data_IF_148123072353
#
_entry.id   IF_148123072353
#
_cell.length_a   1.000
_cell.length_b   1.000
_cell.length_c   1.000
_cell.angle_alpha   90.00
_cell.angle_beta   90.00
_cell.angle_gamma   90.00
#
_symmetry.space_group_name_H-M   'P 1'
#
loop_
_entity.id
_entity.type
_entity.pdbx_description
1 polymer ?
#
# COMPACT_ATOMS: atom_id res chain seq x y z
N UNK A 1 17.00 -0.61 24.43
CA UNK A 1 15.63 0.38 23.98
C UNK A 1 15.78 -0.26 22.63
N UNK A 2 14.03 -1.15 22.70
CA UNK A 2 13.76 -2.16 21.50
C UNK A 2 13.76 -1.02 20.78
N UNK A 3 13.66 -0.74 19.16
CA UNK A 3 13.25 -0.10 18.33
C UNK A 3 11.77 -0.52 18.29
N UNK A 4 11.03 1.02 18.09
CA UNK A 4 9.47 0.32 17.87
C UNK A 4 9.29 0.18 16.53
N UNK A 5 10.22 -0.02 15.53
CA UNK A 5 10.35 -0.69 14.23
C UNK A 5 10.99 -1.52 14.00
N UNK A 6 11.48 -2.37 14.91
CA UNK A 6 11.97 -4.04 14.56
C UNK A 6 10.90 -4.54 13.85
N UNK A 7 10.98 -5.35 13.08
CA UNK A 7 10.40 -6.69 12.10
C UNK A 7 10.45 -7.74 13.77
N UNK A 8 10.41 -7.95 14.54
CA UNK A 8 9.66 -9.10 15.64
C UNK A 8 8.68 -9.99 15.57
N UNK A 9 8.69 -11.31 15.56
CA UNK A 9 7.39 -12.03 15.82
C UNK A 9 6.17 -11.37 16.89
N UNK A 10 7.02 -10.81 17.83
CA UNK A 10 7.04 -10.17 18.93
C UNK A 10 5.32 -8.75 18.71
N UNK A 11 6.71 -8.23 18.43
CA UNK A 11 5.92 -7.08 17.48
C UNK A 11 4.36 -7.07 16.54
N UNK A 12 4.75 -8.19 15.27
CA UNK A 12 3.58 -8.53 14.87
C UNK A 12 2.39 -8.97 15.97
N UNK A 13 2.21 -9.79 16.82
CA UNK A 13 1.66 -10.17 17.35
C UNK A 13 1.06 -8.86 18.31
N UNK A 14 1.93 -8.12 18.54
CA UNK A 14 1.29 -6.56 19.72
C UNK A 14 0.27 -5.42 18.42
N UNK A 15 0.95 -5.54 17.18
CA UNK A 15 0.00 -4.62 16.06
C UNK A 15 -0.96 -5.75 15.52
N UNK A 16 -1.28 -6.56 15.91
CA UNK A 16 -2.44 -7.65 15.80
C UNK A 16 -3.10 -7.51 16.79
N UNK A 17 -2.85 -7.09 17.85
CA UNK A 17 -3.11 -6.85 19.13
C UNK A 17 -3.82 -5.21 19.38
N UNK A 18 -3.36 -4.17 18.20
CA UNK A 18 -3.80 -3.04 18.46
C UNK A 18 -3.19 -2.26 19.64
N UNK A 19 -1.89 -2.83 20.18
CA UNK A 19 -1.24 -2.07 21.09
C UNK A 19 -0.22 -1.24 20.66
N UNK A 20 0.42 -1.60 19.54
CA UNK A 20 1.46 -0.90 18.69
C UNK A 20 0.64 -0.07 17.30
N UNK A 21 0.88 1.07 17.14
CA UNK A 21 -0.08 1.36 15.28
C UNK A 21 0.85 0.67 14.83
N UNK A 22 -0.43 0.86 13.44
CA UNK A 22 -0.02 -0.07 12.30
C UNK A 22 1.27 0.61 11.72
N UNK A 23 2.62 0.06 10.79
CA UNK A 23 3.65 -0.22 10.81
C UNK A 23 3.42 0.46 9.22
N UNK A 24 4.22 1.83 9.35
CA UNK A 24 3.94 2.76 8.22
C UNK A 24 4.08 1.93 7.14
N UNK A 25 3.06 1.41 6.06
CA UNK A 25 3.32 1.29 4.72
C UNK A 25 4.33 2.24 4.52
N UNK A 26 5.67 1.06 4.29
CA UNK A 26 6.82 2.28 3.38
C UNK A 26 6.07 3.07 2.12
N UNK A 27 5.82 3.88 2.08
CA UNK A 27 5.03 5.09 1.08
C UNK A 27 6.03 4.89 -0.04
N UNK A 28 6.03 4.19 -1.36
CA UNK A 28 6.86 4.00 -2.41
C UNK A 28 6.88 5.13 -2.92
N UNK A 29 8.08 5.92 -2.42
CA UNK A 29 8.31 6.95 -3.08
C UNK A 29 8.55 7.25 -4.41
N UNK A 30 8.68 8.54 -5.25
CA UNK A 30 8.47 8.50 -6.72
C UNK A 30 9.96 7.79 -7.05
N UNK A 31 11.20 8.15 -6.27
CA UNK A 31 12.45 7.10 -6.48
C UNK A 31 12.72 5.98 -6.41
N UNK A 32 11.64 5.20 -5.47
CA UNK A 32 11.59 4.01 -5.91
C UNK A 32 10.74 3.52 -7.33
N UNK A 33 9.98 4.31 -7.72
CA UNK A 33 9.66 4.16 -8.86
C UNK A 33 10.38 4.30 -9.95
N UNK A 34 11.10 5.15 -10.22
CA UNK A 34 12.47 5.71 -11.04
C UNK A 34 13.71 4.59 -10.92
N UNK A 35 14.02 4.03 -9.71
CA UNK A 35 14.65 2.84 -9.70
C UNK A 35 14.03 1.19 -10.14
N UNK A 36 12.98 1.50 -9.98
CA UNK A 36 12.31 0.53 -10.33
C UNK A 36 12.10 0.35 -12.11
N UNK A 37 11.87 1.49 -12.84
CA UNK A 37 12.17 1.49 -14.05
C UNK A 37 13.45 1.41 -14.45
N UNK A 38 14.60 1.82 -14.39
CA UNK A 38 15.84 2.11 -14.58
C UNK A 38 16.48 0.10 -14.72
N UNK A 39 15.67 -0.30 -13.21
CA UNK A 39 16.14 -1.50 -13.02
C UNK A 39 15.62 -2.70 -14.02
N UNK A 40 14.72 -2.47 -14.45
CA UNK A 40 13.52 -3.14 -15.67
C UNK A 40 14.41 -3.07 -17.17
N UNK A 41 15.11 -1.54 -17.16
CA UNK A 41 15.67 -1.24 -18.55
C UNK A 41 17.30 -1.64 -18.57
N UNK A 42 17.80 -1.78 -17.42
CA UNK A 42 18.84 -2.30 -17.32
C UNK A 42 18.91 -3.94 -17.57
N UNK A 43 18.04 -4.59 -17.13
CA UNK A 43 17.73 -5.98 -17.39
C UNK A 43 17.13 -5.98 -18.75
N UNK A 44 16.64 -5.36 -19.39
CA UNK A 44 16.20 -5.59 -20.77
C UNK A 44 17.43 -5.41 -21.77
N UNK A 45 18.31 -4.53 -21.37
CA UNK A 45 19.47 -3.62 -21.86
C UNK A 45 20.91 -5.07 -22.10
N UNK A 46 20.66 -5.85 -21.24
CA UNK A 46 21.89 -7.13 -21.37
C UNK A 46 22.76 -6.89 -20.89
N UNK A 47 22.78 -5.60 -20.10
CA UNK A 47 24.15 -4.78 -19.40
C UNK A 47 25.12 -3.63 -20.64
N UNK A 48 24.20 -3.05 -21.76
CA UNK A 48 24.52 -1.90 -22.34
C UNK A 48 24.37 -0.98 -21.63
N UNK A 49 24.88 0.02 -21.13
CA UNK A 49 24.39 1.14 -20.61
C UNK A 49 23.98 1.75 -22.21
N UNK A 50 22.83 2.59 -22.09
CA UNK A 50 22.39 3.62 -23.21
C UNK A 50 23.52 4.74 -23.40
N UNK A 51 24.50 4.95 -22.94
CA UNK A 51 25.45 5.52 -23.01
C UNK A 51 26.90 4.59 -24.25
N UNK A 52 26.83 3.47 -24.11
CA UNK A 52 27.37 2.63 -25.09
C UNK A 52 26.22 2.48 -26.24
N UNK A 53 25.39 3.03 -26.40
CA UNK A 53 24.27 2.18 -27.63
C UNK A 53 24.24 3.41 -28.40
N UNK A 54 24.22 2.73 -29.97
CA UNK A 54 24.28 4.04 -31.25
C UNK A 54 22.72 4.42 -31.23
N UNK A 55 22.60 5.74 -31.90
CA UNK A 55 21.24 6.09 -31.79
C UNK A 55 19.95 5.31 -32.56
N UNK A 56 20.91 4.79 -34.03
CA UNK A 56 19.99 3.71 -34.66
C UNK A 56 19.15 2.64 -33.41
N UNK A 57 20.34 2.25 -32.56
CA UNK A 57 19.92 1.03 -31.39
C UNK A 57 19.24 1.41 -30.01
N UNK A 58 19.12 2.89 -30.16
CA UNK A 58 18.32 3.63 -28.76
C UNK A 58 16.63 3.75 -29.83
N UNK A 59 16.97 4.23 -31.12
CA UNK A 59 15.63 4.23 -31.65
C UNK A 59 14.21 2.97 -31.73
N UNK A 60 15.68 1.92 -31.88
CA UNK A 60 14.90 0.60 -31.98
C UNK A 60 14.07 0.17 -30.66
N UNK A 61 14.75 0.53 -29.70
CA UNK A 61 14.72 0.03 -28.42
C UNK A 61 13.32 1.46 -27.78
N UNK A 62 13.33 2.62 -28.36
CA UNK A 62 12.48 3.93 -27.84
C UNK A 62 10.93 3.23 -27.27
N UNK A 63 10.60 2.74 -28.58
CA UNK A 63 8.91 2.11 -28.43
C UNK A 63 8.92 1.51 -26.73
N UNK A 64 9.48 -0.04 -27.53
CA UNK A 64 9.72 -0.97 -26.06
C UNK A 64 10.25 -0.09 -24.76
N UNK A 65 10.99 0.40 -24.44
CA UNK A 65 11.20 1.21 -23.39
C UNK A 65 9.98 2.28 -22.70
N UNK A 66 9.48 2.47 -23.42
CA UNK A 66 8.11 3.83 -23.43
C UNK A 66 6.87 2.32 -22.74
N UNK A 67 6.76 1.78 -23.56
CA UNK A 67 5.55 1.04 -23.46
C UNK A 67 6.03 0.13 -21.75
N UNK A 68 7.27 -0.12 -21.72
CA UNK A 68 7.42 -0.82 -20.37
C UNK A 68 7.06 0.07 -19.09
N UNK A 69 7.75 1.68 -18.91
CA UNK A 69 7.54 2.52 -18.50
C UNK A 69 5.94 3.10 -17.89
N UNK A 70 5.37 2.66 -19.20
CA UNK A 70 3.61 3.15 -18.56
C UNK A 70 2.88 2.16 -18.27
N UNK A 71 3.36 0.83 -18.52
CA UNK A 71 3.04 -0.43 -17.91
C UNK A 71 3.52 -0.51 -16.10
N UNK A 72 5.06 0.09 -15.99
CA UNK A 72 4.92 0.39 -14.36
C UNK A 72 4.46 1.02 -13.85
N UNK A 73 4.33 2.39 -14.27
CA UNK A 73 3.00 3.04 -13.64
C UNK A 73 1.87 3.00 -13.52
N UNK A 74 1.04 2.15 -14.50
CA UNK A 74 -0.29 1.68 -14.32
C UNK A 74 -0.11 0.76 -13.62
N UNK A 75 0.86 -0.01 -13.12
CA UNK A 75 0.77 -1.13 -12.19
C UNK A 75 0.46 -0.47 -10.94
N UNK A 76 1.45 0.62 -10.64
CA UNK A 76 1.84 1.19 -9.24
C UNK A 76 0.22 2.21 -9.11
N UNK A 77 -0.21 2.29 -9.78
CA UNK A 77 -1.41 3.29 -9.70
C UNK A 77 -2.74 2.62 -9.58
N UNK A 78 -2.76 1.01 -10.54
CA UNK A 78 -3.91 0.34 -9.72
C UNK A 78 -3.11 -0.42 -8.51
N UNK A 79 -2.23 -0.63 -8.08
CA UNK A 79 -1.97 -1.21 -6.77
C UNK A 79 -2.11 -0.31 -5.26
N UNK A 80 -1.97 1.27 -5.53
CA UNK A 80 -2.27 2.16 -4.74
C UNK A 80 -3.67 2.25 -4.47
N UNK A 81 -4.57 2.21 -5.56
CA UNK A 81 -5.91 2.30 -5.79
C UNK A 81 -6.74 1.04 -4.94
N UNK A 82 -6.24 -0.08 -5.28
CA UNK A 82 -6.23 -1.38 -4.53
C UNK A 82 -6.43 -1.10 -3.08
N UNK A 83 -5.31 -0.74 -2.44
CA UNK A 83 -4.65 -0.09 -0.90
C UNK A 83 -5.59 0.54 -0.62
N UNK A 84 -5.84 1.73 -1.28
CA UNK A 84 -6.58 2.52 -0.66
C UNK A 84 -8.26 2.32 -0.58
N UNK A 85 -8.60 1.26 -1.02
CA UNK A 85 -9.42 0.51 -1.36
C UNK A 85 -9.95 -0.61 -0.29
N UNK A 86 -9.11 -1.08 0.32
CA UNK A 86 -9.29 -1.90 1.54
C UNK A 86 -8.76 -1.46 2.49
N UNK A 87 -8.15 -0.26 2.48
CA UNK A 87 -8.05 0.34 3.92
C UNK A 87 -9.30 1.12 4.24
N UNK A 88 -10.08 2.30 2.84
CA UNK A 88 -11.63 2.61 3.15
C UNK A 88 -12.71 1.06 3.57
N UNK A 89 -12.33 -0.14 2.58
CA UNK A 89 -13.10 -1.22 3.18
C UNK A 89 -13.56 -1.67 4.92
N UNK A 90 -11.95 -1.61 5.07
CA UNK A 90 -11.36 -1.85 6.59
C UNK A 90 -12.13 -0.90 7.43
N UNK A 91 -11.82 0.19 6.89
CA UNK A 91 -12.75 1.30 7.73
C UNK A 91 -14.27 1.05 8.22
N UNK A 92 -14.66 -0.62 8.42
CA UNK A 92 -15.76 -0.63 8.70
C UNK A 92 -16.61 0.10 9.72
N UNK A 93 -16.34 1.39 10.59
CA UNK A 93 -16.97 2.10 11.76
C UNK A 93 -16.23 3.66 11.14
N UNK A 94 -17.58 4.17 10.27
CA UNK A 94 -17.66 5.36 9.74
C UNK A 94 -18.70 6.19 10.23
N UNK A 95 -19.42 5.70 11.63
CA UNK A 95 -20.24 6.72 12.24
C UNK A 95 -20.28 6.51 13.84
N UNK A 96 -19.88 7.13 14.81
CA UNK A 96 -20.50 6.90 16.40
C UNK A 96 -22.00 7.56 16.49
N UNK A 97 -22.61 6.33 16.43
CA UNK A 97 -24.16 7.01 16.66
C UNK A 97 -24.44 7.16 17.94
N UNK A 98 -24.95 8.10 18.73
CA UNK A 98 -25.62 8.13 20.27
C UNK A 98 -27.03 7.29 20.33
N UNK A 99 -26.95 6.69 21.18
CA UNK A 99 -28.11 5.93 21.29
C UNK A 99 -28.53 6.08 22.74
N UNK A 100 -30.36 6.01 22.69
CA UNK A 100 -30.82 7.00 23.80
C UNK A 100 -31.02 5.34 24.50
N UNK A 101 -31.27 5.47 25.79
CA UNK A 101 -31.46 4.22 27.10
C UNK A 101 -32.47 3.29 26.42
N UNK A 102 -33.54 3.59 25.64
CA UNK A 102 -35.03 3.03 25.00
C UNK A 102 -34.41 1.87 24.13
N UNK A 103 -33.60 2.75 23.17
CA UNK A 103 -32.87 1.89 22.09
C UNK A 103 -31.69 0.75 22.27
N UNK A 104 -30.92 0.91 23.46
CA UNK A 104 -30.13 0.00 24.03
C UNK A 104 -30.49 -1.30 23.98
N UNK A 105 -31.70 -1.76 24.43
CA UNK A 105 -31.89 -3.25 24.25
C UNK A 105 -32.19 -4.13 22.96
N UNK A 106 -32.58 -3.16 21.68
CA UNK A 106 -32.84 -3.68 20.72
C UNK A 106 -31.97 -4.14 20.06
N UNK A 107 -30.91 -2.87 20.16
CA UNK A 107 -29.64 -2.89 19.23
C UNK A 107 -28.20 -3.73 20.07
N UNK A 108 -28.20 -3.52 21.15
CA UNK A 108 -27.27 -4.55 21.73
C UNK A 108 -27.94 -6.09 21.96
N UNK A 109 -28.60 -6.37 21.87
CA UNK A 109 -29.30 -8.12 21.97
C UNK A 109 -29.02 -8.77 20.82
N UNK A 110 -29.35 -7.93 19.13
CA UNK A 110 -29.62 -8.34 18.39
C UNK A 110 -28.97 -7.71 17.01
N UNK A 111 -27.95 -7.19 17.26
CA UNK A 111 -26.69 -7.05 16.23
C UNK A 111 -25.55 -7.66 16.48
N UNK A 112 -25.10 -8.93 16.03
CA UNK A 112 -24.29 -9.17 16.24
C UNK A 112 -23.00 -8.58 16.13
N UNK A 113 -21.68 -8.99 16.64
CA UNK A 113 -20.60 -8.35 16.56
C UNK A 113 -20.57 -6.45 16.33
N UNK A 114 -20.99 -5.63 17.16
CA UNK A 114 -21.23 -4.20 17.48
C UNK A 114 -20.11 -3.95 18.60
N UNK A 115 -19.14 -3.24 19.05
CA UNK A 115 -18.70 -2.96 20.22
C UNK A 115 -19.08 -1.61 20.24
N UNK A 116 -19.75 -1.30 21.28
CA UNK A 116 -20.66 -0.01 21.35
C UNK A 116 -20.08 0.67 22.72
N UNK A 117 -19.34 2.25 22.99
CA UNK A 117 -18.72 2.85 24.17
C UNK A 117 -20.18 3.38 24.79
N UNK A 118 -20.09 3.41 26.09
CA UNK A 118 -20.79 4.67 27.13
C UNK A 118 -20.36 4.91 28.02
N UNK A 119 -20.80 6.36 27.61
CA UNK A 119 -20.27 7.55 28.51
C UNK A 119 -21.14 7.68 29.92
#
# INVERSE_FOLDING_TARGET
MDDPNADTQWNDILRQKGILPPKEEKEITEDDIISMVENTIDEKSHGKAFDDMTLDELNEKEDDVDEEEERIFEAYRRQRMAEMREASMKAKYGCVKEISKVDYVTEVNQAGEVFLYVS
#
